data_IF_044885874576
#
_entry.id   IF_044885874576
#
_cell.length_a   1.000
_cell.length_b   1.000
_cell.length_c   1.000
_cell.angle_alpha   90.00
_cell.angle_beta   90.00
_cell.angle_gamma   90.00
#
_symmetry.space_group_name_H-M   'P 1'
#
loop_
_entity.id
_entity.type
_entity.pdbx_description
1 polymer ?
#
# COMPACT_ATOMS: atom_id res chain seq x y z
N UNK A 1 7.05 -17.89 -17.93
CA UNK A 1 6.24 -16.80 -18.03
C UNK A 1 6.79 -15.59 -17.14
N UNK A 2 7.26 -14.70 -16.99
CA UNK A 2 7.42 -13.68 -16.63
C UNK A 2 6.48 -13.08 -15.59
N UNK A 3 6.87 -12.57 -14.29
CA UNK A 3 5.55 -12.44 -13.05
C UNK A 3 5.56 -10.77 -13.01
N UNK A 4 4.42 -10.30 -13.12
CA UNK A 4 4.24 -9.26 -13.69
C UNK A 4 3.38 -8.72 -12.08
N UNK A 5 3.99 -7.59 -11.37
CA UNK A 5 3.05 -7.52 -10.50
C UNK A 5 2.85 -6.36 -10.43
N UNK A 6 1.94 -5.13 -9.47
CA UNK A 6 1.54 -3.67 -9.01
C UNK A 6 2.02 -4.01 -7.67
N UNK A 7 2.80 -2.90 -7.37
CA UNK A 7 2.74 -2.61 -5.74
C UNK A 7 1.57 -1.58 -5.67
N UNK A 8 0.66 -1.14 -4.82
CA UNK A 8 0.35 0.00 -4.35
C UNK A 8 0.10 0.65 -3.41
N UNK A 9 0.91 1.96 -3.82
CA UNK A 9 0.69 2.37 -2.32
C UNK A 9 -0.10 3.53 -2.02
N UNK A 10 -0.43 3.24 -0.28
CA UNK A 10 -1.62 3.65 0.32
C UNK A 10 -0.99 4.48 1.21
N UNK A 11 -1.41 4.72 2.88
CA UNK A 11 -0.27 5.55 3.07
C UNK A 11 0.77 5.37 3.91
N UNK A 12 1.79 4.58 3.23
CA UNK A 12 3.07 3.99 3.24
C UNK A 12 4.18 4.49 2.48
N UNK A 13 4.19 5.92 1.78
CA UNK A 13 4.83 6.30 0.56
C UNK A 13 6.54 6.57 1.72
N UNK A 14 7.05 5.24 1.37
CA UNK A 14 8.32 5.04 1.95
C UNK A 14 8.47 3.69 1.41
N UNK A 15 10.48 3.71 0.83
CA UNK A 15 10.94 2.69 0.80
C UNK A 15 11.63 1.85 1.82
N UNK A 16 11.74 2.43 2.57
CA UNK A 16 12.28 1.46 3.90
C UNK A 16 10.78 1.63 4.99
N UNK A 17 11.24 -0.04 5.85
CA UNK A 17 10.78 -0.09 6.62
C UNK A 17 8.76 -0.54 6.18
N UNK A 18 8.97 -1.36 4.74
CA UNK A 18 7.83 -1.58 4.15
C UNK A 18 8.05 -2.91 3.61
N UNK A 19 7.52 -3.73 4.74
CA UNK A 19 7.73 -5.44 4.07
C UNK A 19 6.72 -5.52 3.54
N UNK A 20 5.79 -5.03 2.95
CA UNK A 20 4.43 -5.87 1.62
C UNK A 20 5.49 -5.29 0.43
N UNK A 21 6.27 -4.29 0.11
CA UNK A 21 7.31 -3.85 -0.96
C UNK A 21 8.48 -4.63 -0.79
N UNK A 22 9.07 -4.96 0.10
CA UNK A 22 9.98 -5.90 0.24
C UNK A 22 9.39 -7.22 -0.52
N UNK A 23 8.33 -8.11 0.10
CA UNK A 23 7.71 -9.11 -0.55
C UNK A 23 7.57 -9.06 -2.18
N UNK A 24 6.49 -8.24 -2.23
CA UNK A 24 6.29 -7.64 -3.95
C UNK A 24 7.85 -7.85 -4.37
N UNK A 25 8.88 -7.20 -4.38
CA UNK A 25 10.43 -7.03 -5.26
C UNK A 25 10.81 -8.19 -5.04
N UNK A 26 10.84 -8.91 -4.01
CA UNK A 26 11.16 -10.46 -3.76
C UNK A 26 10.42 -11.79 -4.70
N UNK A 27 9.28 -11.17 -4.90
CA UNK A 27 8.36 -12.49 -5.49
C UNK A 27 7.68 -11.86 -6.99
N UNK A 28 8.00 -10.37 -7.61
CA UNK A 28 8.00 -10.67 -9.18
C UNK A 28 9.40 -10.32 -9.68
N UNK A 29 9.27 -10.71 -11.14
CA UNK A 29 10.09 -10.13 -11.72
C UNK A 29 10.09 -8.86 -12.79
N UNK A 30 8.97 -8.29 -12.81
CA UNK A 30 8.68 -6.70 -12.94
C UNK A 30 7.55 -6.09 -12.16
N UNK A 31 8.04 -4.54 -11.81
CA UNK A 31 6.91 -4.37 -11.01
C UNK A 31 6.34 -3.06 -11.96
N UNK A 32 4.95 -2.27 -11.47
CA UNK A 32 4.69 -1.06 -11.28
C UNK A 32 4.03 -0.87 -10.11
N UNK A 33 4.55 0.32 -9.89
CA UNK A 33 4.28 1.00 -9.13
C UNK A 33 3.20 2.61 -8.67
N UNK A 34 1.98 2.58 -8.17
CA UNK A 34 0.91 2.93 -8.32
C UNK A 34 0.44 3.35 -7.26
N UNK A 35 0.04 4.97 -7.51
CA UNK A 35 -0.34 5.52 -6.41
C UNK A 35 -1.79 6.06 -6.45
N UNK A 36 -3.31 6.26 -6.24
CA UNK A 36 -4.26 6.55 -6.47
C UNK A 36 -4.59 7.60 -5.70
N UNK A 37 -5.00 8.81 -6.38
CA UNK A 37 -5.33 10.09 -5.88
C UNK A 37 -6.62 9.78 -5.53
N UNK A 38 -7.38 10.06 -4.28
CA UNK A 38 -8.47 10.54 -3.77
C UNK A 38 -9.31 11.47 -4.49
N UNK A 39 -10.16 11.42 -5.43
CA UNK A 39 -11.11 12.64 -5.95
C UNK A 39 -11.81 13.58 -4.69
N UNK A 40 -12.40 14.62 -4.97
CA UNK A 40 -13.36 15.21 -4.05
C UNK A 40 -14.18 14.54 -4.23
N UNK A 41 -15.05 13.88 -5.06
CA UNK A 41 -16.12 13.51 -5.15
C UNK A 41 -16.24 12.33 -4.65
N UNK A 42 -14.90 11.51 -4.28
CA UNK A 42 -14.60 9.87 -3.64
C UNK A 42 -14.90 11.06 -1.99
N UNK A 43 -14.14 11.85 -1.65
CA UNK A 43 -14.09 12.42 -0.23
C UNK A 43 -15.65 13.18 0.52
N UNK A 44 -16.35 13.32 -0.61
CA UNK A 44 -17.50 13.85 -0.23
C UNK A 44 -19.03 12.84 0.12
N UNK A 45 -18.70 11.73 -0.40
CA UNK A 45 -19.55 10.71 -0.33
C UNK A 45 -19.47 9.79 1.13
N UNK A 46 -18.46 10.14 1.79
CA UNK A 46 -17.69 9.71 3.25
C UNK A 46 -18.70 11.10 3.98
N UNK A 47 -19.53 11.76 3.69
CA UNK A 47 -19.49 13.04 4.46
C UNK A 47 -18.43 13.57 5.53
N UNK A 48 -17.08 12.98 4.91
CA UNK A 48 -15.52 13.86 5.32
C UNK A 48 -15.57 15.75 4.76
N UNK A 49 -16.45 16.02 4.31
CA UNK A 49 -15.82 17.68 3.73
C UNK A 49 -16.11 17.71 2.29
N UNK A 50 -16.00 18.33 1.43
CA UNK A 50 -14.97 18.38 0.08
C UNK A 50 -13.74 18.75 0.12
N UNK A 51 -13.44 19.48 1.40
CA UNK A 51 -12.32 20.30 1.27
C UNK A 51 -11.12 19.38 2.28
N UNK A 52 -10.05 19.20 1.05
CA UNK A 52 -9.08 18.38 2.16
C UNK A 52 -8.54 20.03 1.95
N UNK A 53 -7.77 20.31 3.28
CA UNK A 53 -6.96 21.63 3.13
C UNK A 53 -5.80 21.82 1.71
N UNK A 54 -5.33 23.47 1.47
CA UNK A 54 -4.25 23.06 0.45
C UNK A 54 -2.68 22.92 0.84
N UNK A 55 -2.98 22.77 2.78
CA UNK A 55 -1.24 22.49 3.10
C UNK A 55 -1.48 21.05 3.14
N UNK A 56 -2.69 20.19 3.57
CA UNK A 56 -2.39 18.61 3.03
C UNK A 56 -1.83 17.97 1.87
N UNK A 57 -2.66 18.97 0.43
CA UNK A 57 -2.95 18.64 -1.03
C UNK A 57 -1.15 18.82 -1.55
N UNK A 58 -0.41 20.00 -0.41
CA UNK A 58 0.90 20.17 -1.19
C UNK A 58 1.77 18.97 -0.09
N UNK A 59 1.18 19.00 0.72
CA UNK A 59 2.45 17.74 2.02
C UNK A 59 1.96 16.83 1.13
N UNK A 60 0.81 16.01 0.57
CA UNK A 60 0.80 14.52 -0.12
C UNK A 60 1.81 14.78 -1.46
N UNK A 61 1.39 16.37 -2.25
CA UNK A 61 2.68 15.96 -3.57
C UNK A 61 3.78 16.26 -3.11
N UNK A 62 4.47 16.59 -2.24
CA UNK A 62 5.81 16.64 -1.61
C UNK A 62 5.80 15.16 -1.57
N UNK A 63 5.58 14.48 -0.78
CA UNK A 63 5.80 12.98 -0.30
C UNK A 63 5.88 12.36 -1.34
N UNK A 64 4.68 12.49 -2.63
CA UNK A 64 4.72 11.33 -3.87
C UNK A 64 5.77 11.77 -4.66
N UNK A 65 6.38 13.00 -4.80
CA UNK A 65 7.25 13.79 -5.81
C UNK A 65 8.77 12.91 -4.47
N UNK A 66 8.90 13.01 -3.71
CA UNK A 66 10.40 12.66 -2.80
C UNK A 66 10.38 10.99 -3.05
N UNK A 67 8.79 10.36 -2.89
CA UNK A 67 9.12 8.99 -3.27
C UNK A 67 9.36 8.63 -4.46
N UNK A 68 8.94 9.16 -5.72
CA UNK A 68 8.84 9.24 -6.87
C UNK A 68 10.61 9.52 -7.37
N UNK A 69 11.44 10.12 -6.39
CA UNK A 69 12.66 10.33 -7.01
C UNK A 69 13.75 9.32 -6.49
N UNK A 70 13.00 8.64 -5.43
CA UNK A 70 13.54 7.36 -4.62
C UNK A 70 13.37 6.33 -5.54
N UNK A 71 12.10 6.23 -5.99
CA UNK A 71 11.85 5.03 -6.92
C UNK A 71 12.40 5.14 -8.71
N UNK A 72 12.98 6.57 -8.69
CA UNK A 72 13.68 6.58 -9.95
C UNK A 72 15.56 6.28 -9.61
N UNK A 73 15.68 6.66 -8.53
CA UNK A 73 17.35 6.55 -8.05
C UNK A 73 17.65 4.94 -8.27
N UNK A 74 16.64 3.74 -7.93
CA UNK A 74 16.30 2.60 -8.57
C UNK A 74 15.94 2.09 -9.64
N UNK A 75 16.12 2.93 -10.88
CA UNK A 75 15.20 2.75 -12.05
C UNK A 75 13.75 2.42 -12.06
N UNK A 76 13.20 2.85 -11.48
CA UNK A 76 11.70 2.90 -11.65
C UNK A 76 11.03 4.10 -11.19
N UNK A 77 9.43 4.07 -11.64
CA UNK A 77 8.72 4.89 -11.17
C UNK A 77 7.34 5.46 -10.56
N UNK A 78 6.37 6.55 -10.30
CA UNK A 78 5.70 6.12 -9.40
C UNK A 78 4.30 6.36 -10.66
N UNK A 79 3.57 5.40 -10.92
CA UNK A 79 2.27 5.69 -11.95
C UNK A 79 1.24 6.41 -11.03
N UNK A 80 0.97 7.25 -10.95
CA UNK A 80 -0.38 8.20 -10.23
C UNK A 80 -1.30 8.12 -11.02
N UNK A 81 -2.53 8.00 -10.82
CA UNK A 81 -3.60 7.64 -10.80
C UNK A 81 -5.01 8.58 -10.50
N UNK A 82 -5.83 9.33 -11.08
CA UNK A 82 -7.31 9.69 -10.74
C UNK A 82 -8.62 8.74 -9.78
N UNK A 83 -8.49 7.52 -11.04
CA UNK A 83 -9.89 6.86 -11.12
C UNK A 83 -9.56 5.13 -11.39
N UNK A 84 -9.16 4.82 -10.01
CA UNK A 84 -8.80 3.90 -9.42
C UNK A 84 -9.36 2.60 -9.88
N UNK A 85 -10.90 2.55 -9.75
CA UNK A 85 -11.14 0.85 -10.46
C UNK A 85 -10.96 1.03 -12.06
N UNK A 86 -11.16 2.61 -12.95
CA UNK A 86 -11.06 1.77 -14.60
C UNK A 86 -9.32 1.70 -14.96
N UNK A 87 -8.00 2.70 -14.51
CA UNK A 87 -6.97 3.26 -14.77
C UNK A 87 -6.54 1.56 -14.35
N UNK A 88 -7.05 1.12 -13.15
CA UNK A 88 -5.83 0.46 -12.41
C UNK A 88 -6.32 -1.07 -13.54
N UNK A 89 -7.71 -1.21 -13.78
CA UNK A 89 -8.00 -1.88 -14.96
C UNK A 89 -7.15 -2.17 -15.88
N UNK A 90 -7.11 -1.22 -16.52
CA UNK A 90 -6.75 -0.76 -17.67
C UNK A 90 -5.29 -1.77 -17.48
N UNK A 91 -4.54 -1.16 -16.91
CA UNK A 91 -3.06 -1.56 -16.51
C UNK A 91 -2.87 -2.33 -15.94
N UNK A 92 -3.99 -3.56 -15.16
CA UNK A 92 -4.01 -4.73 -14.96
C UNK A 92 -3.76 -5.90 -16.82
N UNK A 93 -4.80 -5.37 -17.19
CA UNK A 93 -5.09 -5.93 -18.50
C UNK A 93 -3.79 -6.14 -19.49
N UNK A 94 -3.84 -4.36 -19.84
CA UNK A 94 -2.48 -3.90 -20.66
C UNK A 94 -1.20 -4.67 -20.26
N UNK A 95 -1.14 -5.13 -19.47
CA UNK A 95 0.15 -5.32 -18.52
C UNK A 95 0.32 -6.78 -18.61
N UNK A 96 -1.09 -7.69 -18.51
CA UNK A 96 -1.28 -8.83 -18.41
C UNK A 96 -0.54 -9.16 -16.96
N UNK A 97 -1.10 -8.37 -15.42
CA UNK A 97 -0.64 -8.13 -13.97
C UNK A 97 -0.99 -9.55 -13.84
N UNK A 98 -0.18 -10.11 -12.89
CA UNK A 98 -0.76 -11.37 -12.29
C UNK A 98 -1.06 -11.43 -10.59
N UNK A 99 -0.23 -10.29 -9.90
CA UNK A 99 -0.11 -10.09 -8.24
C UNK A 99 -0.64 -8.76 -8.54
N UNK A 100 -0.88 -8.42 -7.31
CA UNK A 100 -1.31 -6.65 -6.56
C UNK A 100 -0.75 -7.06 -5.38
N UNK A 101 -0.02 -6.25 -4.83
CA UNK A 101 1.14 -6.00 -3.06
C UNK A 101 0.18 -4.63 -2.98
N UNK A 102 0.23 -4.51 -1.97
CA UNK A 102 -0.51 -3.24 -0.99
C UNK A 102 0.14 -3.54 0.49
N UNK A 103 0.47 -2.53 1.25
CA UNK A 103 0.45 -2.10 2.74
C UNK A 103 -1.27 -2.28 2.87
N UNK A 104 -1.68 -3.03 4.26
CA UNK A 104 -3.12 -2.93 4.45
C UNK A 104 -3.52 -1.84 5.68
N UNK A 105 -4.25 -1.08 4.80
CA UNK A 105 -5.05 0.52 5.53
C UNK A 105 -6.21 -0.32 5.82
N UNK A 106 -6.37 0.37 7.10
CA UNK A 106 -7.77 0.55 7.53
C UNK A 106 -8.85 1.50 7.24
N UNK A 107 -8.19 2.06 6.30
CA UNK A 107 -9.00 3.34 5.83
C UNK A 107 -10.09 2.70 4.77
N UNK A 108 -11.40 3.36 4.91
CA UNK A 108 -12.48 2.86 4.91
C UNK A 108 -12.83 2.89 3.17
N UNK A 109 -12.27 3.74 2.55
CA UNK A 109 -12.01 4.22 1.26
C UNK A 109 -11.08 3.02 0.30
N UNK A 110 -10.00 2.85 0.66
CA UNK A 110 -8.95 2.11 0.25
C UNK A 110 -9.02 0.91 0.25
N UNK A 111 -10.22 0.47 1.42
CA UNK A 111 -10.58 -0.84 1.46
C UNK A 111 -11.82 -1.28 0.33
N UNK A 112 -12.32 0.07 -0.04
CA UNK A 112 -13.49 -0.26 -0.56
C UNK A 112 -12.93 -0.46 -2.46
N UNK A 113 -12.05 0.37 -2.43
CA UNK A 113 -11.28 0.26 -4.21
C UNK A 113 -10.61 -1.16 -4.39
N UNK A 114 -10.43 -1.46 -3.36
CA UNK A 114 -9.47 -2.63 -3.44
C UNK A 114 -10.28 -4.17 -3.03
N UNK A 115 -11.24 -3.92 -2.80
CA UNK A 115 -12.54 -5.16 -3.22
C UNK A 115 -13.26 -4.78 -4.59
N UNK A 116 -13.31 -3.92 -4.91
CA UNK A 116 -14.33 -3.79 -6.27
C UNK A 116 -13.29 -4.32 -7.22
N UNK A 117 -11.85 -3.86 -7.24
CA UNK A 117 -10.58 -4.68 -8.09
C UNK A 117 -10.55 -5.94 -8.08
N UNK A 118 -10.52 -6.36 -6.62
CA UNK A 118 -10.78 -7.97 -6.32
C UNK A 118 -11.60 -8.67 -7.09
N UNK A 119 -13.02 -7.83 -6.62
CA UNK A 119 -13.79 -9.18 -7.19
C UNK A 119 -13.84 -8.58 -8.80
N UNK A 120 -13.51 -7.77 -9.54
CA UNK A 120 -13.56 -7.61 -10.90
C UNK A 120 -12.38 -8.45 -11.68
N UNK A 121 -11.09 -8.76 -10.51
CA UNK A 121 -10.08 -9.33 -11.66
C UNK A 121 -9.89 -10.80 -10.55
N UNK A 122 -10.52 -11.77 -10.42
CA UNK A 122 -10.40 -12.90 -9.74
C UNK A 122 -9.17 -13.64 -9.57
N UNK A 123 -8.99 -13.35 -11.10
CA UNK A 123 -7.74 -14.41 -11.34
C UNK A 123 -6.46 -13.62 -10.85
N UNK A 124 -6.26 -12.62 -10.18
CA UNK A 124 -5.05 -12.16 -9.73
C UNK A 124 -4.99 -12.07 -8.60
N UNK A 125 -3.40 -13.00 -8.25
CA UNK A 125 -3.38 -12.92 -6.85
C UNK A 125 -3.47 -11.31 -5.83
N UNK A 126 -3.97 -10.76 -5.09
CA UNK A 126 -3.96 -10.00 -4.09
C UNK A 126 -3.48 -10.23 -2.59
N UNK A 127 -2.58 -9.84 -2.14
CA UNK A 127 -1.32 -9.70 -0.80
C UNK A 127 -1.35 -8.34 -0.22
N UNK A 128 -2.00 -8.43 0.61
CA UNK A 128 -1.42 -7.39 1.53
C UNK A 128 -1.15 -7.51 3.16
N UNK A 129 -0.12 -6.63 3.50
CA UNK A 129 0.96 -6.59 4.48
C UNK A 129 0.12 -5.95 5.49
N UNK A 130 0.03 -6.09 6.64
CA UNK A 130 0.10 -5.08 7.79
C UNK A 130 1.30 -4.32 8.37
N UNK A 131 1.86 -3.18 8.02
CA UNK A 131 2.63 -2.43 8.57
C UNK A 131 2.58 -1.69 9.38
N UNK A 132 1.36 -0.86 9.35
CA UNK A 132 0.60 0.28 10.28
C UNK A 132 0.77 0.17 11.85
N UNK A 133 1.28 -0.46 12.28
CA UNK A 133 0.83 -0.60 13.64
C UNK A 133 2.67 -1.35 14.90
N UNK A 134 2.30 -0.70 15.27
CA UNK A 134 3.53 -0.81 16.35
C UNK A 134 3.77 -2.58 17.08
N UNK A 135 3.16 -3.69 17.02
CA UNK A 135 3.30 -4.73 16.94
C UNK A 135 2.02 -5.27 16.37
N UNK A 136 2.41 -6.55 15.55
CA UNK A 136 1.55 -7.45 15.34
C UNK A 136 0.39 -7.72 16.15
N UNK A 137 -0.68 -8.59 15.43
CA UNK A 137 -1.68 -9.21 16.30
C UNK A 137 -0.97 -10.59 17.23
N UNK A 138 -0.10 -11.33 16.68
CA UNK A 138 0.45 -12.32 17.07
C UNK A 138 1.51 -12.45 17.94
N UNK A 139 1.92 -11.06 17.80
CA UNK A 139 2.86 -10.93 19.24
C UNK A 139 2.09 -10.68 20.52
N UNK A 140 0.84 -10.66 20.58
CA UNK A 140 -0.07 -10.11 21.75
C UNK A 140 -0.20 -11.76 22.42
N UNK A 141 -0.47 -11.51 24.07
CA UNK A 141 -0.21 -12.49 24.75
C UNK A 141 -1.96 -13.01 24.74
N UNK A 142 -2.45 -12.59 24.15
CA UNK A 142 -4.07 -12.78 23.77
C UNK A 142 -4.51 -12.26 22.90
N UNK A 143 -5.44 -12.79 22.70
CA UNK A 143 -6.55 -13.14 21.56
C UNK A 143 -7.11 -11.75 21.47
N UNK A 144 -7.48 -10.90 20.42
CA UNK A 144 -8.45 -9.54 19.99
C UNK A 144 -9.90 -9.70 20.82
N UNK A 145 -10.64 -11.21 20.99
CA UNK A 145 -11.77 -11.01 21.70
C UNK A 145 -11.54 -11.26 23.25
N UNK A 146 -9.97 -11.20 23.59
CA UNK A 146 -9.76 -11.05 24.53
C UNK A 146 -9.05 -9.86 25.30
N UNK A 147 -9.46 -8.91 24.44
CA UNK A 147 -9.06 -7.54 24.68
C UNK A 147 -9.06 -7.11 25.80
N UNK A 148 -8.57 -6.65 26.51
CA UNK A 148 -8.45 -6.10 27.67
C UNK A 148 -9.07 -4.89 28.11
N UNK A 149 -10.48 -4.97 29.20
CA UNK A 149 -11.45 -3.57 28.99
C UNK A 149 -10.48 -2.33 29.52
N UNK A 150 -9.84 -2.31 29.23
CA UNK A 150 -9.03 -0.84 30.18
C UNK A 150 -7.36 -0.71 29.37
N UNK A 151 -7.26 0.53 29.24
CA UNK A 151 -6.14 0.93 28.55
C UNK A 151 -4.94 0.69 29.77
N UNK A 152 -4.89 0.60 30.94
CA UNK A 152 -3.64 0.47 31.83
C UNK A 152 -3.80 -0.99 32.06
N UNK A 153 -4.76 -2.11 31.50
CA UNK A 153 -4.12 -3.54 31.93
C UNK A 153 -3.64 -3.69 30.56
N UNK A 154 -4.22 -3.32 29.14
CA UNK A 154 -3.74 -3.53 27.83
C UNK A 154 -2.27 -2.87 27.63
N UNK A 155 -2.02 -1.67 28.18
CA UNK A 155 -0.59 -1.07 28.49
C UNK A 155 0.66 -2.40 28.93
N UNK A 156 0.22 -2.78 30.81
CA UNK A 156 1.03 -3.43 31.19
C UNK A 156 1.59 -4.79 30.42
N UNK A 157 0.50 -4.85 29.80
CA UNK A 157 1.07 -6.72 28.99
C UNK A 157 1.48 -5.99 27.45
N UNK A 158 1.09 -5.03 27.08
CA UNK A 158 1.97 -4.30 25.65
C UNK A 158 3.44 -3.90 25.38
N UNK A 159 3.43 -3.26 26.94
CA UNK A 159 5.47 -2.79 27.44
C UNK A 159 6.00 -3.76 27.33
N UNK A 160 5.83 -5.05 27.48
CA UNK A 160 6.79 -6.33 27.60
C UNK A 160 6.93 -6.99 26.31
N UNK A 161 6.16 -6.02 25.31
CA UNK A 161 6.60 -6.82 24.11
C UNK A 161 7.80 -5.92 23.47
N UNK A 162 8.07 -6.83 22.66
CA UNK A 162 9.64 -6.23 21.63
C UNK A 162 9.00 -5.86 20.86
N UNK A 163 9.45 -4.42 20.18
CA UNK A 163 9.05 -3.95 18.91
C UNK A 163 10.25 -4.58 18.13
N UNK A 164 10.11 -4.56 16.85
CA UNK A 164 10.68 -5.16 15.61
C UNK A 164 11.59 -4.39 15.11
N UNK A 165 12.66 -4.34 14.82
CA UNK A 165 13.34 -3.50 14.21
C UNK A 165 12.82 -2.82 12.74
N UNK A 166 13.33 -2.04 12.45
CA UNK A 166 12.88 -1.10 11.10
C UNK A 166 13.30 -2.19 10.36
N UNK A 167 12.92 -2.32 8.71
CA UNK A 167 13.36 -2.89 8.05
C UNK A 167 14.00 -2.04 6.49
N UNK A 168 15.35 -2.54 6.28
CA UNK A 168 16.05 -1.88 5.71
C UNK A 168 15.14 -1.95 4.17
N UNK A 169 15.29 -0.81 3.67
CA UNK A 169 14.86 -0.44 2.04
C UNK A 169 15.62 -1.24 1.12
N UNK A 170 14.66 -1.81 0.18
CA UNK A 170 15.39 -2.71 -1.54
C UNK A 170 16.50 -1.75 -1.87
N UNK A 171 17.37 -2.91 -2.10
CA UNK A 171 18.79 -2.31 -2.49
C UNK A 171 18.55 -2.41 -3.87
N UNK A 172 17.68 -2.90 -4.51
CA UNK A 172 17.69 -3.25 -5.74
C UNK A 172 15.91 -3.08 -5.77
N UNK A 173 15.23 -2.64 -6.94
CA UNK A 173 13.57 -3.03 -7.49
C UNK A 173 13.48 -4.17 -8.44
N UNK A 174 12.53 -4.70 -8.83
CA UNK A 174 12.40 -5.30 -10.60
C UNK A 174 12.24 -4.39 -11.19
N UNK A 175 12.66 -4.43 -12.71
CA UNK A 175 12.78 -3.47 -13.14
C UNK A 175 11.13 -2.89 -13.64
N UNK A 176 11.30 -2.14 -14.35
CA UNK A 176 9.35 -1.54 -15.24
C UNK A 176 9.22 -2.51 -16.26
N UNK A 177 7.71 -3.08 -15.81
CA UNK A 177 7.03 -3.47 -16.81
C UNK A 177 7.21 -2.22 -17.97
N UNK A 178 7.97 -2.67 -19.26
CA UNK A 178 8.01 -2.23 -20.68
C UNK A 178 6.95 -2.69 -21.63
N UNK A 179 6.36 -1.90 -22.48
CA UNK A 179 5.26 -2.43 -23.42
C UNK A 179 6.17 -3.04 -24.03
N UNK A 180 5.54 -4.56 -24.71
CA UNK A 180 5.60 -5.08 -25.96
C UNK A 180 5.76 -4.30 -26.95
N UNK A 181 7.43 -4.23 -27.15
CA UNK A 181 7.98 -3.19 -28.61
C UNK A 181 7.29 -4.29 -30.47
#
# INVERSE_FOLDING_TARGET
>A
MSKKGIYWFTTDLRLDDNPALKMASEAMDQLVFVYCIDTPARLSHLQLGPNISQIRQNFLLDSLHDLNTQLQALGQHLVVIEKTSSELSQIIEDHQITHIYRNADHHILDSTEWFKIKDRHPQIKFSEVSNNRLFRSEQFPFELSELPDSFSKFRRKAEKLQIDSPQSPPNRLPPPITDPS
#
